data_IF_867672725166
#
_entry.id   IF_867672725166
#
_cell.length_a   1.000
_cell.length_b   1.000
_cell.length_c   1.000
_cell.angle_alpha   90.00
_cell.angle_beta   90.00
_cell.angle_gamma   90.00
#
_symmetry.space_group_name_H-M   'P 1'
#
loop_
_entity.id
_entity.type
_entity.pdbx_description
1 polymer ?
#
# COMPACT_ATOMS: atom_id res chain seq x y z
N UNK A 1 -42.60 40.26 91.34
CA UNK A 1 -43.33 40.97 91.00
C UNK A 1 -43.10 40.71 89.51
N UNK A 2 -43.74 39.68 88.79
CA UNK A 2 -44.72 39.76 87.23
C UNK A 2 -43.77 40.32 86.47
N UNK A 3 -43.21 39.56 84.85
CA UNK A 3 -44.19 38.98 84.28
C UNK A 3 -43.57 38.35 83.20
N UNK A 4 -43.74 36.94 82.83
CA UNK A 4 -44.02 36.38 81.91
C UNK A 4 -43.81 37.05 80.66
N UNK A 5 -43.26 36.03 79.47
CA UNK A 5 -43.74 35.55 78.02
C UNK A 5 -43.03 36.25 77.33
N UNK A 6 -42.44 35.30 75.95
CA UNK A 6 -43.45 34.71 75.21
C UNK A 6 -42.02 33.67 74.22
N UNK A 7 -42.20 32.72 74.12
CA UNK A 7 -41.64 32.18 73.03
C UNK A 7 -42.15 32.02 71.85
N UNK A 8 -41.11 32.42 70.85
CA UNK A 8 -41.41 32.75 69.36
C UNK A 8 -40.45 31.53 68.97
N UNK A 9 -40.90 30.41 68.18
CA UNK A 9 -39.69 29.89 67.32
C UNK A 9 -39.74 30.13 65.97
N UNK A 10 -39.09 30.23 65.42
CA UNK A 10 -38.52 30.68 64.02
C UNK A 10 -37.82 29.23 63.74
N UNK A 11 -38.79 28.79 62.75
CA UNK A 11 -38.22 27.46 61.77
C UNK A 11 -37.41 28.35 60.25
N UNK A 12 -36.72 28.18 60.62
CA UNK A 12 -35.58 28.00 59.40
C UNK A 12 -35.57 27.35 58.87
N UNK A 13 -36.75 27.32 57.71
CA UNK A 13 -35.95 26.24 56.43
C UNK A 13 -34.96 25.97 55.74
N UNK A 14 -34.29 25.10 55.83
CA UNK A 14 -32.76 24.62 55.08
C UNK A 14 -33.72 24.19 53.20
N UNK A 15 -32.89 25.57 52.93
CA UNK A 15 -33.14 25.11 50.86
C UNK A 15 -32.10 24.60 50.92
N UNK A 16 -31.62 22.97 50.90
CA UNK A 16 -30.94 22.06 49.86
C UNK A 16 -31.00 23.06 48.53
N UNK A 17 -29.99 23.79 47.87
CA UNK A 17 -30.01 23.54 47.05
C UNK A 17 -29.10 22.37 46.07
N UNK A 18 -29.54 21.49 45.37
CA UNK A 18 -29.03 20.73 44.55
C UNK A 18 -27.99 21.12 43.56
N UNK A 19 -26.94 21.66 43.58
CA UNK A 19 -26.46 22.13 42.35
C UNK A 19 -25.86 20.66 41.79
N UNK A 20 -27.32 20.39 40.50
CA UNK A 20 -26.82 19.26 39.50
C UNK A 20 -25.60 20.25 39.03
N UNK A 21 -24.21 19.43 39.19
CA UNK A 21 -23.51 19.50 38.27
C UNK A 21 -23.42 19.10 36.58
N UNK A 22 -24.37 19.36 35.76
CA UNK A 22 -24.44 19.16 34.22
C UNK A 22 -22.70 19.66 33.98
N UNK A 23 -22.41 17.95 34.21
CA UNK A 23 -20.98 17.35 33.36
C UNK A 23 -20.81 17.98 31.68
N UNK A 24 -20.37 19.56 31.62
CA UNK A 24 -20.51 19.23 30.25
C UNK A 24 -19.84 18.52 29.01
N UNK A 25 -20.00 17.12 28.83
CA UNK A 25 -19.78 16.28 28.20
C UNK A 25 -18.99 16.91 26.91
N UNK A 26 -18.17 17.33 27.25
CA UNK A 26 -17.39 17.63 26.20
C UNK A 26 -17.14 16.67 25.16
N UNK A 27 -17.96 16.95 23.82
CA UNK A 27 -17.99 16.50 22.52
C UNK A 27 -16.80 16.14 22.01
N UNK A 28 -16.28 14.98 22.13
CA UNK A 28 -15.22 14.23 21.69
C UNK A 28 -15.13 14.92 20.24
N UNK A 29 -13.76 15.56 20.37
CA UNK A 29 -13.44 16.29 19.45
C UNK A 29 -13.08 15.07 18.00
N UNK A 30 -13.75 15.81 17.04
CA UNK A 30 -14.21 14.57 15.91
C UNK A 30 -12.90 14.45 14.87
N UNK A 31 -12.28 13.61 15.34
CA UNK A 31 -10.67 13.21 14.42
C UNK A 31 -10.83 12.96 12.90
N UNK A 32 -10.58 13.95 11.86
CA UNK A 32 -10.44 13.56 10.45
C UNK A 32 -9.34 13.15 10.06
N UNK A 33 -9.23 12.12 9.60
CA UNK A 33 -8.51 11.27 8.75
C UNK A 33 -8.61 11.18 7.32
N UNK A 34 -7.73 12.39 6.57
CA UNK A 34 -7.19 12.59 5.61
C UNK A 34 -6.66 11.78 4.90
N UNK A 35 -6.85 10.46 3.19
CA UNK A 35 -6.19 9.66 2.60
C UNK A 35 -6.29 10.12 1.63
N UNK A 36 -4.85 10.39 0.85
CA UNK A 36 -4.84 10.88 -0.38
C UNK A 36 -3.99 9.89 -1.27
N UNK A 37 -4.56 9.33 -2.74
CA UNK A 37 -3.57 8.31 -3.42
C UNK A 37 -4.14 8.40 -4.69
N UNK A 38 -3.14 7.97 -5.64
CA UNK A 38 -3.26 7.67 -6.94
C UNK A 38 -4.70 7.33 -7.61
N UNK A 39 -5.58 7.65 -8.63
CA UNK A 39 -6.71 7.67 -9.25
C UNK A 39 -6.27 6.04 -9.65
N UNK A 40 -7.32 5.12 -10.04
CA UNK A 40 -7.56 4.00 -10.41
C UNK A 40 -6.72 3.82 -12.01
N UNK A 41 -5.69 3.46 -12.30
CA UNK A 41 -5.25 3.32 -14.16
C UNK A 41 -4.68 1.49 -14.37
N UNK A 42 -4.80 1.15 -13.09
CA UNK A 42 -4.40 -0.52 -13.84
C UNK A 42 -4.97 -0.92 -12.14
N UNK A 43 -4.66 -2.18 -12.22
CA UNK A 43 -5.00 -3.18 -11.07
C UNK A 43 -4.59 -3.21 -9.80
N UNK A 44 -3.45 -3.27 -9.43
CA UNK A 44 -2.76 -2.59 -8.66
C UNK A 44 -3.10 -1.17 -7.84
N UNK A 45 -3.43 -0.36 -8.56
CA UNK A 45 -4.02 1.18 -8.21
C UNK A 45 -5.13 1.09 -7.99
N UNK A 46 -6.49 -0.08 -8.75
CA UNK A 46 -7.79 -0.32 -8.22
C UNK A 46 -7.71 -1.05 -6.70
N UNK A 47 -6.82 -1.78 -6.50
CA UNK A 47 -7.08 -1.87 -5.34
C UNK A 47 -6.09 -1.65 -4.14
N UNK A 48 -5.32 -0.50 -4.52
CA UNK A 48 -5.10 0.83 -3.41
C UNK A 48 -6.54 1.61 -3.02
N UNK A 49 -7.04 1.81 -4.22
CA UNK A 49 -9.01 2.53 -4.19
C UNK A 49 -9.97 1.75 -3.26
N UNK A 50 -9.55 0.63 -3.21
CA UNK A 50 -10.97 -0.52 -3.35
C UNK A 50 -10.56 -0.56 -1.49
N UNK A 51 -8.95 -0.91 -1.02
CA UNK A 51 -9.13 -1.13 0.22
C UNK A 51 -8.69 -0.16 1.12
N UNK A 52 -9.11 1.47 0.17
CA UNK A 52 -8.76 2.27 1.21
C UNK A 52 -10.47 3.03 1.40
N UNK A 53 -10.90 2.10 0.76
CA UNK A 53 -12.69 2.90 0.88
C UNK A 53 -13.18 1.60 1.78
N UNK A 54 -12.78 0.36 1.88
CA UNK A 54 -13.08 -0.64 2.97
C UNK A 54 -12.27 -0.06 4.34
N UNK A 55 -11.15 0.57 4.32
CA UNK A 55 -11.22 0.58 5.88
C UNK A 55 -11.69 1.99 5.86
N UNK A 56 -12.05 3.09 5.46
CA UNK A 56 -12.70 4.19 5.57
C UNK A 56 -14.67 3.18 6.32
N UNK A 57 -14.69 2.54 5.29
CA UNK A 57 -15.88 1.87 5.78
C UNK A 57 -16.27 1.14 7.29
N UNK A 58 -14.73 0.27 7.68
CA UNK A 58 -14.89 0.18 9.33
C UNK A 58 -14.14 0.48 9.74
N UNK A 59 -13.51 1.78 9.60
CA UNK A 59 -13.12 2.76 10.74
C UNK A 59 -14.56 3.79 10.94
N UNK A 60 -15.05 4.60 10.01
CA UNK A 60 -16.20 5.03 10.54
C UNK A 60 -17.43 4.14 10.96
N UNK A 61 -17.88 3.11 10.86
CA UNK A 61 -18.65 1.81 11.56
C UNK A 61 -18.02 1.82 12.91
N UNK A 62 -16.81 1.22 13.36
CA UNK A 62 -16.06 0.66 14.55
C UNK A 62 -15.76 2.49 15.57
N UNK A 63 -15.76 3.56 14.51
CA UNK A 63 -15.31 4.81 15.35
C UNK A 63 -16.16 6.13 14.66
N UNK A 64 -17.45 5.86 15.57
CA UNK A 64 -18.66 6.91 14.86
C UNK A 64 -18.29 8.97 14.94
N UNK A 65 -17.55 8.62 16.06
CA UNK A 65 -16.49 10.23 15.99
C UNK A 65 -15.09 10.40 14.98
N UNK A 66 -15.36 9.47 14.05
CA UNK A 66 -13.64 9.98 12.97
C UNK A 66 -14.72 9.69 11.57
N UNK A 67 -13.66 10.99 11.31
CA UNK A 67 -14.45 11.10 9.66
C UNK A 67 -13.00 11.12 9.12
N UNK A 68 -13.28 9.61 7.89
CA UNK A 68 -12.40 9.17 7.20
C UNK A 68 -12.96 9.56 5.61
N UNK A 69 -11.99 10.35 5.02
CA UNK A 69 -12.08 11.27 3.35
C UNK A 69 -10.88 10.80 2.90
N UNK A 70 -11.32 10.32 1.87
CA UNK A 70 -10.93 9.18 0.38
C UNK A 70 -10.24 10.44 -0.68
N UNK A 71 -9.34 10.84 -0.64
CA UNK A 71 -9.54 11.46 -2.26
C UNK A 71 -8.55 10.92 -3.09
N UNK A 72 -8.70 10.62 -4.39
CA UNK A 72 -7.93 9.98 -5.65
C UNK A 72 -7.91 11.25 -6.50
N UNK A 73 -6.29 11.07 -6.97
CA UNK A 73 -5.86 12.28 -7.85
C UNK A 73 -5.18 12.00 -9.00
N UNK A 74 -5.24 12.35 -10.04
CA UNK A 74 -4.94 11.63 -11.56
C UNK A 74 -3.81 12.32 -11.47
N UNK A 75 -2.69 13.05 -11.22
CA UNK A 75 -1.66 13.20 -11.51
C UNK A 75 -0.64 14.05 -10.01
N UNK A 76 0.34 14.24 -9.55
CA UNK A 76 0.89 15.00 -9.05
C UNK A 76 0.25 16.60 -7.93
N UNK A 77 0.53 17.48 -9.26
CA UNK A 77 -0.14 19.10 -9.09
C UNK A 77 -1.67 18.64 -8.27
N UNK A 78 -2.77 17.99 -9.06
CA UNK A 78 -3.96 17.43 -8.45
C UNK A 78 -4.16 17.23 -7.19
N UNK A 79 -2.47 16.02 -6.86
CA UNK A 79 -2.86 15.55 -5.38
C UNK A 79 -2.41 16.55 -4.03
N UNK A 80 -1.09 17.11 -4.72
CA UNK A 80 -1.03 18.44 -3.92
C UNK A 80 -2.19 19.70 -3.57
N UNK A 81 -3.11 20.36 -4.78
CA UNK A 81 -4.12 20.60 -4.25
C UNK A 81 -4.95 19.96 -3.61
N UNK A 82 -5.50 18.36 -3.53
CA UNK A 82 -6.01 17.66 -2.51
C UNK A 82 -5.88 17.74 -1.05
N UNK A 83 -4.81 18.17 -1.15
CA UNK A 83 -3.75 18.35 0.20
C UNK A 83 -3.84 19.44 0.83
N UNK A 84 -4.37 20.44 0.18
CA UNK A 84 -4.55 21.75 0.62
C UNK A 84 -6.09 21.92 0.62
N UNK A 85 -7.08 21.45 0.55
CA UNK A 85 -8.66 21.08 0.67
C UNK A 85 -8.79 20.09 1.66
N UNK A 86 -7.72 19.34 1.84
CA UNK A 86 -8.12 18.23 2.95
C UNK A 86 -7.28 19.15 4.19
N UNK A 87 -6.39 19.99 4.22
CA UNK A 87 -5.85 20.87 5.41
C UNK A 87 -6.84 22.14 5.83
N UNK A 88 -7.14 22.64 4.60
CA UNK A 88 -8.09 24.10 4.70
C UNK A 88 -9.26 23.61 4.87
N UNK A 89 -10.07 23.00 4.02
CA UNK A 89 -11.78 22.79 4.05
C UNK A 89 -12.36 22.05 5.03
N UNK A 90 -11.19 20.87 5.08
CA UNK A 90 -11.76 19.60 5.80
C UNK A 90 -10.97 19.20 7.08
N UNK A 91 -9.87 20.49 7.28
CA UNK A 91 -9.46 20.47 8.91
C UNK A 91 -8.79 19.11 9.44
N UNK A 92 -8.03 18.48 8.57
CA UNK A 92 -7.54 16.67 9.22
C UNK A 92 -6.39 17.18 9.83
N UNK A 93 -6.33 15.95 10.54
CA UNK A 93 -5.68 16.05 11.68
C UNK A 93 -4.87 15.00 11.77
N UNK A 94 -5.06 13.83 10.70
CA UNK A 94 -4.28 13.15 10.35
C UNK A 94 -4.20 13.12 8.65
N UNK A 95 -2.90 12.73 7.82
CA UNK A 95 -2.79 12.57 6.58
C UNK A 95 -2.09 10.75 6.63
N UNK A 96 -2.61 10.17 5.91
CA UNK A 96 -1.95 8.74 5.04
C UNK A 96 -2.08 9.30 3.62
N UNK A 97 -0.74 9.38 3.11
CA UNK A 97 -0.62 9.72 1.60
C UNK A 97 -0.11 8.06 0.75
N UNK A 98 -0.53 7.84 0.00
CA UNK A 98 0.11 7.26 -1.32
C UNK A 98 0.64 8.25 -2.36
N UNK A 99 2.06 8.64 -2.24
CA UNK A 99 2.32 9.85 -2.84
C UNK A 99 2.02 9.45 -4.40
N UNK A 100 1.67 10.01 -5.58
CA UNK A 100 1.44 10.27 -6.96
C UNK A 100 3.27 9.69 -7.22
N UNK A 101 4.11 10.90 -7.03
CA UNK A 101 5.17 10.80 -7.21
C UNK A 101 6.22 11.57 -5.77
N UNK A 102 7.34 11.17 -5.66
CA UNK A 102 8.39 11.80 -4.60
C UNK A 102 8.46 12.70 -4.30
N UNK A 103 9.22 13.39 -5.89
CA UNK A 103 9.97 14.73 -5.98
C UNK A 103 8.72 15.51 -5.40
N UNK A 104 8.18 15.49 -6.56
CA UNK A 104 7.05 17.15 -6.58
C UNK A 104 6.10 16.92 -4.87
N UNK A 105 5.68 15.09 -4.54
CA UNK A 105 5.00 15.85 -3.32
C UNK A 105 5.75 15.95 -2.40
N UNK A 106 6.81 15.66 -1.93
CA UNK A 106 7.88 16.01 -0.67
C UNK A 106 7.65 17.42 -0.02
N UNK A 107 7.67 18.70 -1.14
CA UNK A 107 6.94 19.31 -0.31
C UNK A 107 5.68 19.97 0.04
N UNK A 108 4.88 19.74 -0.67
CA UNK A 108 3.00 19.66 -0.42
C UNK A 108 3.11 19.18 1.07
N UNK A 109 3.20 17.56 0.98
CA UNK A 109 3.49 17.16 2.58
C UNK A 109 4.10 17.64 3.79
N UNK A 110 5.51 18.05 3.05
CA UNK A 110 6.26 18.87 4.50
C UNK A 110 5.25 20.21 4.68
N UNK A 111 4.75 20.80 4.02
CA UNK A 111 3.69 21.97 4.16
C UNK A 111 2.52 21.42 4.92
N UNK A 112 2.07 20.64 4.87
CA UNK A 112 0.80 19.57 5.84
C UNK A 112 1.35 19.35 7.30
N UNK A 113 2.50 18.70 6.77
CA UNK A 113 3.05 18.36 8.46
C UNK A 113 3.45 19.55 9.59
N UNK A 114 3.96 20.61 8.59
CA UNK A 114 4.40 22.01 9.24
C UNK A 114 2.86 22.56 10.17
N UNK A 115 1.83 22.11 10.00
CA UNK A 115 0.48 22.74 10.17
C UNK A 115 -0.12 21.72 11.66
N UNK A 116 0.96 21.26 11.72
CA UNK A 116 0.71 19.95 12.67
C UNK A 116 0.03 18.52 12.86
N UNK A 117 -0.66 18.39 11.42
CA UNK A 117 -0.72 16.70 10.94
C UNK A 117 0.10 16.19 11.27
N UNK A 118 -0.64 15.10 11.35
CA UNK A 118 0.23 13.57 11.92
C UNK A 118 0.14 13.04 10.34
N UNK A 119 1.33 12.64 10.15
CA UNK A 119 1.65 12.38 8.64
C UNK A 119 2.24 11.18 8.37
N UNK A 120 1.35 10.22 7.77
CA UNK A 120 1.73 8.48 7.40
C UNK A 120 2.43 8.47 5.75
N UNK A 121 3.27 8.20 5.47
CA UNK A 121 3.57 8.61 3.93
C UNK A 121 3.42 6.51 3.54
N UNK A 122 2.85 5.86 2.89
CA UNK A 122 2.26 4.74 1.98
C UNK A 122 3.20 4.47 0.65
N UNK A 123 3.94 3.48 0.62
CA UNK A 123 4.71 2.49 -0.50
C UNK A 123 5.58 3.52 -1.12
N UNK A 124 5.41 4.66 -2.15
CA UNK A 124 6.26 5.47 -2.51
C UNK A 124 6.86 6.97 -1.63
N UNK A 125 7.95 6.32 -1.14
CA UNK A 125 8.89 7.44 -0.10
C UNK A 125 8.67 8.73 -0.87
N UNK A 126 8.96 9.63 0.14
CA UNK A 126 9.71 10.93 -0.07
C UNK A 126 11.20 11.45 -0.24
N UNK A 127 11.34 12.15 -1.04
CA UNK A 127 12.46 12.33 -0.98
C UNK A 127 13.09 13.12 0.25
N UNK A 128 12.34 13.48 1.05
CA UNK A 128 13.05 13.84 2.36
C UNK A 128 12.00 13.27 3.54
N UNK A 129 12.47 12.76 3.73
CA UNK A 129 11.84 11.72 5.14
C UNK A 129 11.44 12.45 6.25
N UNK A 130 12.09 13.98 6.63
CA UNK A 130 11.40 14.41 7.53
C UNK A 130 9.72 15.18 7.48
N UNK A 131 9.74 14.85 6.00
CA UNK A 131 8.10 15.28 5.71
C UNK A 131 7.13 14.66 6.25
N UNK A 132 7.47 13.72 6.96
CA UNK A 132 6.68 12.22 7.36
C UNK A 132 7.06 11.90 8.57
N UNK A 133 5.91 11.40 9.28
CA UNK A 133 6.23 11.60 11.15
C UNK A 133 6.29 9.53 10.96
N UNK A 134 5.53 8.97 9.95
CA UNK A 134 5.74 7.06 9.62
C UNK A 134 5.47 6.86 8.25
N UNK A 135 6.24 5.95 8.15
CA UNK A 135 6.45 5.24 6.74
C UNK A 135 5.77 4.08 6.89
N UNK A 136 5.40 3.34 6.03
CA UNK A 136 4.62 1.94 5.89
C UNK A 136 4.65 1.55 4.30
N UNK A 137 5.37 0.43 4.25
CA UNK A 137 5.84 -0.36 2.88
C UNK A 137 5.87 -2.06 2.91
N UNK A 138 5.58 -2.36 1.87
CA UNK A 138 5.79 -3.67 1.64
C UNK A 138 7.75 -3.79 1.59
N UNK A 139 8.11 -5.02 1.47
CA UNK A 139 9.68 -5.18 1.60
C UNK A 139 9.84 -5.11 0.04
N UNK A 140 10.48 -4.46 -0.45
CA UNK A 140 11.29 -4.14 -1.54
C UNK A 140 12.27 -5.23 -1.99
N UNK A 141 12.95 -5.07 -1.17
CA UNK A 141 14.12 -5.74 -1.04
C UNK A 141 13.94 -7.34 -1.15
N UNK A 142 13.03 -7.80 -0.49
CA UNK A 142 12.20 -9.84 -0.06
C UNK A 142 11.55 -9.27 -1.52
N UNK A 143 10.98 -8.31 -1.98
CA UNK A 143 10.20 -8.71 -3.69
C UNK A 143 10.86 -9.10 -4.64
N UNK A 144 12.33 -8.45 -4.70
CA UNK A 144 13.36 -8.48 -5.57
C UNK A 144 14.03 -9.94 -5.52
N UNK A 145 14.19 -9.98 -4.39
CA UNK A 145 15.16 -11.34 -3.52
C UNK A 145 14.52 -12.93 -4.28
N UNK A 146 13.22 -12.96 -3.85
CA UNK A 146 12.60 -13.68 -3.75
C UNK A 146 12.52 -14.29 -4.92
N UNK A 147 11.85 -13.74 -6.17
CA UNK A 147 11.68 -14.46 -7.42
C UNK A 147 13.25 -14.33 -7.61
N UNK A 148 14.33 -14.35 -7.71
CA UNK A 148 15.43 -14.43 -7.86
C UNK A 148 15.62 -15.81 -7.42
N UNK A 149 15.88 -16.14 -6.16
CA UNK A 149 16.21 -17.42 -5.14
C UNK A 149 15.21 -18.15 -6.27
N UNK A 150 13.88 -18.14 -6.48
CA UNK A 150 12.38 -19.26 -7.12
C UNK A 150 13.58 -19.31 -8.28
N UNK A 151 13.75 -18.47 -8.91
CA UNK A 151 14.26 -18.49 -10.78
C UNK A 151 15.52 -19.83 -10.17
N UNK A 152 16.63 -19.18 -9.80
CA UNK A 152 17.51 -19.86 -9.32
C UNK A 152 17.51 -21.51 -9.13
N UNK A 153 16.67 -21.21 -8.34
CA UNK A 153 16.63 -23.06 -7.87
C UNK A 153 16.18 -23.51 -9.17
N UNK A 154 14.89 -23.00 -9.77
CA UNK A 154 14.19 -23.79 -10.99
C UNK A 154 14.82 -24.44 -11.73
N UNK A 155 15.55 -23.26 -12.43
CA UNK A 155 16.73 -23.53 -13.34
C UNK A 155 17.88 -24.19 -12.90
N UNK A 156 18.65 -24.69 -11.46
CA UNK A 156 19.43 -25.63 -11.21
C UNK A 156 20.36 -24.49 -11.38
N UNK A 157 20.59 -23.08 -11.20
CA UNK A 157 21.76 -22.23 -11.38
C UNK A 157 22.30 -22.43 -12.28
N UNK A 158 21.24 -22.13 -13.61
CA UNK A 158 21.98 -22.15 -15.13
C UNK A 158 20.72 -21.71 -16.09
N UNK A 159 21.11 -20.78 -16.85
CA UNK A 159 20.04 -20.20 -18.12
C UNK A 159 19.83 -18.99 -18.49
N UNK A 160 19.63 -18.63 -19.53
CA UNK A 160 19.24 -17.37 -20.01
C UNK A 160 17.77 -16.69 -19.41
N UNK A 161 17.94 -15.71 -18.76
CA UNK A 161 16.89 -14.94 -18.08
C UNK A 161 16.42 -13.54 -19.01
N UNK A 162 15.56 -13.24 -19.01
CA UNK A 162 15.34 -11.26 -19.37
C UNK A 162 14.38 -10.93 -17.77
N UNK A 163 14.38 -9.99 -17.96
CA UNK A 163 13.59 -9.03 -16.43
C UNK A 163 12.99 -7.96 -17.13
N UNK A 164 11.64 -7.59 -17.06
CA UNK A 164 10.92 -6.70 -16.53
C UNK A 164 10.48 -5.95 -15.91
N UNK A 165 11.32 -4.70 -15.90
CA UNK A 165 10.85 -3.81 -14.62
C UNK A 165 9.65 -2.81 -14.72
N UNK A 166 9.43 -2.60 -13.35
CA UNK A 166 8.27 -0.99 -13.56
C UNK A 166 8.62 -0.05 -13.78
N UNK A 167 8.19 1.20 -13.19
CA UNK A 167 9.21 2.21 -13.95
C UNK A 167 9.78 2.66 -12.93
N UNK A 168 11.08 3.74 -13.62
CA UNK A 168 12.18 4.31 -12.68
C UNK A 168 11.56 5.44 -11.27
N UNK A 169 11.79 4.23 -10.32
CA UNK A 169 11.71 4.54 -9.32
C UNK A 169 12.73 4.48 -8.47
N UNK A 170 12.67 4.70 -6.86
CA UNK A 170 13.66 3.84 -6.04
C UNK A 170 13.19 2.51 -5.63
N UNK A 171 11.92 2.65 -5.08
CA UNK A 171 11.31 0.81 -5.18
C UNK A 171 11.72 0.01 -6.41
N UNK A 172 11.69 0.18 -7.59
CA UNK A 172 12.11 -0.48 -8.53
C UNK A 172 13.39 -0.74 -8.92
N UNK A 173 13.94 0.29 -8.41
CA UNK A 173 15.80 -0.24 -8.41
C UNK A 173 15.92 -0.83 -6.75
N UNK A 174 15.17 -1.05 -5.93
CA UNK A 174 15.68 -1.62 -4.62
C UNK A 174 15.09 -3.04 -4.83
N UNK A 175 14.14 -3.28 -5.95
CA UNK A 175 13.76 -4.80 -6.69
C UNK A 175 14.24 -5.24 -7.11
N UNK A 176 15.24 -4.12 -8.25
CA UNK A 176 15.66 -4.72 -9.60
C UNK A 176 17.31 -4.96 -8.88
N UNK A 177 17.97 -4.13 -7.93
CA UNK A 177 19.44 -4.42 -7.25
C UNK A 177 19.27 -5.69 -6.06
N UNK A 178 18.28 -6.27 -5.71
CA UNK A 178 18.30 -7.07 -4.72
C UNK A 178 17.82 -8.62 -5.60
N UNK A 179 16.81 -8.76 -6.68
CA UNK A 179 17.34 -9.48 -8.00
C UNK A 179 18.52 -9.47 -8.64
N UNK A 180 18.95 -8.96 -8.76
CA UNK A 180 20.24 -9.17 -9.62
C UNK A 180 21.68 -9.66 -8.57
N UNK A 181 21.78 -8.95 -7.49
CA UNK A 181 21.99 -9.26 -6.24
C UNK A 181 22.60 -10.68 -6.42
N UNK A 182 21.30 -11.78 -6.01
CA UNK A 182 20.82 -12.60 -6.30
C UNK A 182 21.67 -13.49 -7.16
N UNK A 183 21.07 -12.96 -8.07
CA UNK A 183 21.71 -13.60 -9.63
C UNK A 183 23.13 -13.58 -10.14
N UNK A 184 24.11 -12.66 -9.60
CA UNK A 184 25.23 -12.87 -9.67
C UNK A 184 25.96 -13.97 -8.43
N UNK A 185 24.91 -14.11 -7.73
CA UNK A 185 25.58 -15.33 -6.98
C UNK A 185 25.85 -16.53 -7.59
N UNK A 186 24.89 -16.87 -8.59
CA UNK A 186 24.75 -17.77 -9.49
C UNK A 186 25.37 -17.61 -11.03
N UNK A 187 26.79 -18.00 -11.17
CA UNK A 187 27.39 -17.41 -12.12
C UNK A 187 26.75 -18.24 -13.58
N UNK A 188 26.06 -19.32 -13.67
CA UNK A 188 25.82 -19.98 -14.48
C UNK A 188 24.39 -19.32 -15.19
N UNK A 189 23.54 -18.17 -14.36
CA UNK A 189 22.66 -17.33 -15.19
C UNK A 189 22.73 -16.45 -15.66
N UNK A 190 21.89 -16.00 -16.89
CA UNK A 190 22.91 -15.01 -17.70
C UNK A 190 21.42 -14.30 -17.77
N UNK A 191 21.06 -12.88 -17.37
CA UNK A 191 19.98 -12.01 -17.36
C UNK A 191 20.66 -11.45 -19.45
N UNK A 192 20.09 -11.38 -20.35
CA UNK A 192 20.08 -11.80 -21.44
C UNK A 192 19.83 -9.46 -21.51
N UNK A 193 19.06 -9.17 -21.30
CA UNK A 193 18.43 -7.83 -20.97
C UNK A 193 17.50 -7.35 -19.69
N UNK A 194 17.29 -5.95 -19.47
CA UNK A 194 15.97 -5.59 -18.78
C UNK A 194 15.89 -5.03 -19.28
N UNK A 195 14.15 -4.60 -19.09
CA UNK A 195 14.06 -3.52 -19.57
C UNK A 195 12.54 -2.46 -18.91
N UNK A 196 12.23 -1.45 -18.99
CA UNK A 196 10.97 -0.83 -18.29
C UNK A 196 9.36 -1.58 -19.03
N UNK A 197 8.91 -2.28 -18.58
CA UNK A 197 7.08 -2.55 -19.07
C UNK A 197 6.56 -1.80 -18.53
N UNK A 198 6.53 -0.85 -17.51
CA UNK A 198 6.07 0.40 -16.73
C UNK A 198 4.78 -0.09 -15.67
N UNK A 199 4.94 -1.19 -15.39
CA UNK A 199 3.57 -2.16 -15.07
C UNK A 199 2.46 -1.79 -15.36
N UNK A 200 2.74 -1.93 -16.62
CA UNK A 200 1.63 -1.87 -18.12
C UNK A 200 1.45 -3.26 -18.72
N UNK A 201 0.72 -3.50 -18.68
CA UNK A 201 0.70 -5.41 -19.54
C UNK A 201 1.15 -4.99 -21.29
N UNK A 202 0.17 -4.14 -21.58
CA UNK A 202 0.85 -3.19 -23.32
C UNK A 202 1.91 -3.44 -23.43
N UNK A 203 2.93 -2.26 -22.93
CA UNK A 203 4.23 -2.26 -22.84
C UNK A 203 5.13 -3.22 -22.68
N UNK A 204 4.76 -4.15 -21.41
CA UNK A 204 5.26 -5.49 -20.80
C UNK A 204 4.96 -6.35 -22.65
N UNK A 205 3.99 -6.92 -22.91
CA UNK A 205 3.97 -7.26 -24.33
C UNK A 205 4.58 -6.83 -25.76
N UNK A 206 4.95 -5.69 -25.87
CA UNK A 206 5.86 -4.79 -26.52
C UNK A 206 7.13 -5.37 -26.48
N UNK A 207 7.84 -5.34 -25.34
CA UNK A 207 8.91 -5.45 -25.28
C UNK A 207 9.47 -6.91 -24.48
N UNK A 208 8.73 -7.62 -24.59
CA UNK A 208 8.87 -9.15 -24.30
C UNK A 208 8.99 -8.97 -26.22
N UNK A 209 8.14 -8.89 -26.90
CA UNK A 209 8.08 -8.94 -28.50
C UNK A 209 9.13 -9.04 -29.17
N UNK A 210 10.17 -7.66 -28.89
CA UNK A 210 11.21 -7.29 -28.87
C UNK A 210 12.34 -8.19 -28.42
N UNK A 211 12.33 -8.52 -27.02
CA UNK A 211 12.90 -9.80 -26.52
C UNK A 211 12.79 -11.10 -27.39
N UNK A 212 11.87 -11.55 -27.66
CA UNK A 212 11.85 -12.41 -28.84
C UNK A 212 12.13 -12.85 -29.91
N UNK A 213 12.63 -11.40 -30.30
CA UNK A 213 13.09 -11.54 -31.43
C UNK A 213 14.44 -11.33 -31.80
N UNK A 214 14.84 -10.92 -30.16
CA UNK A 214 16.52 -11.10 -30.35
C UNK A 214 17.30 -11.64 -29.90
N UNK A 215 16.92 -12.39 -28.82
CA UNK A 215 17.19 -13.85 -28.32
C UNK A 215 16.43 -15.22 -28.79
N UNK A 216 17.43 -16.33 -29.23
CA UNK A 216 16.31 -17.48 -29.86
C UNK A 216 16.44 -18.12 -28.78
N UNK A 217 16.75 -18.12 -27.40
CA UNK A 217 16.83 -19.11 -26.74
C UNK A 217 16.42 -17.86 -24.92
N UNK A 218 15.04 -18.22 -23.86
CA UNK A 218 14.89 -17.81 -23.37
C UNK A 218 14.38 -18.98 -21.95
N UNK A 219 15.59 -19.43 -21.03
CA UNK A 219 14.88 -19.74 -20.10
C UNK A 219 13.41 -19.59 -19.19
N UNK A 220 13.92 -18.23 -18.56
CA UNK A 220 12.84 -17.35 -17.70
C UNK A 220 12.44 -16.33 -17.83
N UNK A 221 11.67 -15.98 -17.57
CA UNK A 221 11.40 -14.29 -17.43
C UNK A 221 10.84 -14.05 -16.37
N UNK A 222 11.84 -12.65 -15.42
CA UNK A 222 10.90 -12.12 -14.39
C UNK A 222 9.90 -10.82 -14.78
N UNK A 223 8.89 -10.80 -14.69
CA UNK A 223 7.85 -9.55 -14.85
C UNK A 223 8.08 -8.44 -13.56
N UNK A 224 8.36 -7.77 -13.64
CA UNK A 224 8.41 -7.08 -11.51
C UNK A 224 6.67 -6.43 -11.01
N UNK A 225 5.89 -7.44 -11.96
CA UNK A 225 4.39 -7.24 -11.42
C UNK A 225 3.52 -8.59 -12.16
N UNK A 226 2.14 -8.64 -11.89
CA UNK A 226 1.31 -9.96 -12.30
C UNK A 226 0.84 -9.29 -13.91
N UNK A 227 0.34 -8.13 -13.72
CA UNK A 227 -0.02 -7.33 -15.07
C UNK A 227 1.03 -7.41 -16.10
N UNK A 228 1.79 -6.89 -16.23
CA UNK A 228 3.55 -7.18 -17.01
C UNK A 228 3.31 -9.17 -17.50
N UNK A 229 3.54 -9.33 -16.34
CA UNK A 229 3.49 -11.07 -16.61
C UNK A 229 2.12 -11.38 -17.42
N UNK A 230 1.57 -10.85 -17.42
CA UNK A 230 -0.30 -11.64 -18.43
C UNK A 230 0.26 -10.91 -20.05
N UNK A 231 1.15 -9.44 -20.09
CA UNK A 231 1.43 -9.17 -21.46
C UNK A 231 2.77 -9.99 -22.29
N UNK A 232 3.42 -10.34 -20.81
CA UNK A 232 4.81 -11.69 -21.73
C UNK A 232 4.05 -12.74 -22.12
N UNK A 233 3.20 -13.72 -21.28
CA UNK A 233 2.82 -14.92 -21.53
C UNK A 233 1.69 -14.33 -22.48
N UNK A 234 1.02 -13.49 -22.99
CA UNK A 234 0.28 -13.07 -24.69
C UNK A 234 1.58 -13.04 -25.76
N UNK A 235 2.97 -12.73 -25.22
CA UNK A 235 3.85 -12.59 -26.46
C UNK A 235 4.22 -14.03 -27.11
N UNK A 236 4.56 -14.60 -25.45
CA UNK A 236 5.16 -15.73 -25.82
C UNK A 236 3.89 -16.77 -26.69
N UNK A 237 2.77 -16.67 -26.04
CA UNK A 237 2.25 -17.49 -26.96
C UNK A 237 1.75 -17.24 -28.30
N UNK A 238 1.91 -15.69 -29.01
CA UNK A 238 1.55 -15.32 -30.34
C UNK A 238 3.34 -15.86 -30.87
N UNK A 239 4.33 -15.83 -30.01
CA UNK A 239 5.63 -16.11 -31.12
C UNK A 239 5.57 -17.82 -31.05
N UNK A 240 4.50 -18.20 -30.60
CA UNK A 240 4.83 -19.94 -30.32
C UNK A 240 5.86 -20.42 -29.81
N UNK A 241 6.32 -20.00 -28.47
CA UNK A 241 7.76 -20.36 -28.28
C UNK A 241 7.56 -21.23 -26.72
N UNK A 242 8.09 -22.36 -27.18
CA UNK A 242 8.24 -23.20 -25.80
C UNK A 242 9.49 -23.64 -25.21
N UNK A 243 10.66 -22.51 -25.17
CA UNK A 243 11.95 -22.76 -24.94
C UNK A 243 11.36 -22.39 -22.92
N UNK A 244 10.54 -21.30 -23.15
CA UNK A 244 10.33 -20.46 -21.88
C UNK A 244 8.87 -21.17 -21.17
N UNK A 245 9.90 -21.85 -19.79
CA UNK A 245 9.25 -22.29 -18.98
C UNK A 245 8.52 -22.40 -17.47
N UNK A 246 9.52 -20.99 -17.47
CA UNK A 246 8.80 -20.41 -16.22
C UNK A 246 8.87 -18.22 -16.57
N UNK A 247 7.51 -17.83 -16.01
CA UNK A 247 7.15 -16.81 -15.51
C UNK A 247 7.15 -16.22 -14.73
N UNK A 248 7.62 -15.59 -13.88
CA UNK A 248 7.37 -15.36 -12.53
C UNK A 248 7.11 -13.75 -12.11
N UNK A 249 5.75 -13.73 -12.20
CA UNK A 249 5.10 -12.37 -11.55
C UNK A 249 5.58 -11.75 -10.75
N UNK A 250 4.29 -10.97 -10.17
CA UNK A 250 4.72 -10.42 -8.31
C UNK A 250 3.43 -9.32 -8.31
N UNK A 251 3.23 -9.59 -6.80
CA UNK A 251 2.33 -8.89 -5.82
C UNK A 251 1.00 -9.29 -5.79
N UNK A 252 1.03 -10.43 -5.96
CA UNK A 252 -0.18 -11.49 -5.60
C UNK A 252 -1.70 -10.93 -6.09
N UNK A 253 -1.60 -10.75 -7.74
CA UNK A 253 -2.85 -10.44 -8.39
C UNK A 253 -4.00 -11.20 -8.45
N UNK A 254 -5.20 -11.09 -8.00
CA UNK A 254 -6.52 -12.16 -8.09
C UNK A 254 -6.24 -13.13 -9.47
N UNK A 255 -5.63 -12.84 -10.50
CA UNK A 255 -6.02 -13.39 -11.52
C UNK A 255 -4.73 -14.42 -11.87
N UNK A 256 -3.46 -14.32 -11.53
CA UNK A 256 -2.24 -14.59 -10.92
C UNK A 256 -2.50 -15.52 -9.82
N UNK A 257 -3.09 -15.37 -8.33
CA UNK A 257 -2.94 -16.33 -7.84
C UNK A 257 -3.90 -17.32 -7.98
N UNK A 258 -5.07 -16.92 -8.90
CA UNK A 258 -5.80 -18.43 -9.39
C UNK A 258 -5.77 -19.34 -10.21
N UNK A 259 -4.72 -18.33 -11.04
CA UNK A 259 -3.89 -19.63 -11.98
C UNK A 259 -3.21 -19.95 -11.06
N UNK A 260 -2.44 -19.63 -10.08
CA UNK A 260 -0.80 -20.80 -9.73
C UNK A 260 -2.22 -21.96 -8.29
N UNK A 261 -3.23 -21.62 -8.23
CA UNK A 261 -4.00 -22.18 -7.14
C UNK A 261 -4.92 -23.70 -8.51
N UNK A 262 -4.80 -23.14 -9.33
CA UNK A 262 -6.04 -24.06 -10.05
C UNK A 262 -4.87 -24.12 -11.31
N UNK A 263 -3.22 -24.12 -11.46
CA UNK A 263 -2.53 -24.80 -11.93
C UNK A 263 -2.48 -24.13 -13.58
N UNK A 264 -3.60 -23.10 -14.24
CA UNK A 264 -4.05 -23.35 -15.64
C UNK A 264 -2.59 -23.32 -16.45
N UNK A 265 -1.83 -22.61 -16.12
CA UNK A 265 -1.23 -21.69 -17.06
C UNK A 265 0.49 -22.49 -16.05
N UNK A 266 0.97 -23.78 -16.81
CA UNK A 266 2.56 -24.19 -16.03
C UNK A 266 3.39 -23.38 -16.04
N UNK A 267 3.57 -22.39 -16.53
CA UNK A 267 4.42 -21.69 -16.31
C UNK A 267 4.45 -20.37 -15.51
N UNK A 268 3.62 -20.57 -14.45
CA UNK A 268 3.41 -19.89 -13.39
C UNK A 268 3.26 -20.66 -12.28
N UNK A 269 4.77 -20.96 -11.73
CA UNK A 269 4.56 -21.87 -10.52
C UNK A 269 5.00 -21.35 -9.18
N UNK A 270 4.83 -19.62 -9.23
CA UNK A 270 4.65 -19.39 -7.76
C UNK A 270 4.56 -17.74 -8.27
N UNK A 271 4.30 -17.04 -7.09
CA UNK A 271 4.60 -15.22 -7.10
C UNK A 271 5.11 -15.02 -5.96
N UNK A 272 5.47 -13.74 -5.58
CA UNK A 272 5.79 -12.85 -4.57
C UNK A 272 4.86 -12.40 -4.01
N UNK A 273 4.31 -11.68 -2.83
CA UNK A 273 3.61 -10.96 -2.12
C UNK A 273 3.65 -9.61 -1.85
N UNK A 274 2.73 -8.64 -2.33
CA UNK A 274 3.05 -7.03 -2.19
C UNK A 274 1.50 -6.31 -2.81
N UNK A 275 0.63 -7.17 -1.55
CA UNK A 275 -0.89 -6.82 -1.87
C UNK A 275 -1.24 -5.51 -1.74
N UNK A 276 -1.87 -4.33 -2.14
CA UNK A 276 -2.51 -3.71 -2.27
C UNK A 276 -3.44 -3.47 -0.57
N UNK A 277 -3.38 -4.53 -0.05
CA UNK A 277 -4.09 -4.17 1.24
C UNK A 277 -3.50 -3.59 2.00
N UNK A 278 -1.41 -3.19 1.83
CA UNK A 278 -1.34 -2.90 2.95
C UNK A 278 -1.58 -1.37 3.27
N UNK A 279 -2.39 -1.00 2.00
CA UNK A 279 -3.27 0.61 1.89
C UNK A 279 -4.30 -0.14 3.05
N UNK A 280 -5.11 -0.57 3.29
CA UNK A 280 -6.03 -0.57 4.10
C UNK A 280 -5.31 -0.67 6.07
N UNK A 281 -4.30 -1.80 5.77
CA UNK A 281 -3.40 -2.18 7.14
C UNK A 281 -2.90 -0.52 7.91
N UNK A 282 -2.26 0.59 6.65
CA UNK A 282 -1.79 1.59 6.90
C UNK A 282 -2.66 2.56 7.01
N UNK A 283 -3.38 2.58 6.97
CA UNK A 283 -5.14 3.31 7.23
C UNK A 283 -5.47 3.11 8.65
N UNK A 284 -5.34 1.51 8.93
CA UNK A 284 -6.35 0.86 9.81
C UNK A 284 -4.89 1.26 11.31
N UNK A 285 -3.88 0.88 10.93
CA UNK A 285 -2.62 1.09 12.01
C UNK A 285 -3.09 2.97 12.53
N UNK A 286 -2.68 3.80 11.52
CA UNK A 286 -2.97 5.03 11.12
C UNK A 286 -3.61 5.53 12.36
N UNK A 287 -5.14 5.37 12.10
CA UNK A 287 -6.21 5.97 12.91
C UNK A 287 -6.31 5.32 14.10
N UNK A 288 -5.86 3.89 14.29
CA UNK A 288 -6.16 3.40 15.98
C UNK A 288 -4.89 4.04 16.65
N UNK A 289 -3.82 4.09 15.93
CA UNK A 289 -2.41 4.64 17.21
C UNK A 289 -3.10 6.06 17.37
N UNK A 290 -3.46 7.32 16.32
CA UNK A 290 -3.69 8.53 16.45
C UNK A 290 -5.17 8.61 17.73
N UNK A 291 -5.96 7.87 17.38
CA UNK A 291 -7.26 7.73 18.15
C UNK A 291 -6.83 7.48 20.05
N UNK A 292 -5.20 6.86 19.88
CA UNK A 292 -4.70 6.35 21.12
C UNK A 292 -4.07 7.84 21.63
N UNK A 293 -3.93 8.57 21.04
CA UNK A 293 -3.18 9.59 21.20
C UNK A 293 -1.45 9.44 21.08
N UNK A 294 -1.75 7.83 20.11
CA UNK A 294 0.38 7.53 20.17
C UNK A 294 0.80 7.71 18.80
N UNK A 295 1.62 7.04 18.62
CA UNK A 295 2.63 7.35 17.11
C UNK A 295 2.90 6.47 16.80
N UNK A 296 2.63 5.85 15.60
CA UNK A 296 3.64 4.63 14.85
C UNK A 296 5.26 4.75 15.20
N UNK A 297 5.51 3.51 14.62
CA UNK A 297 7.08 3.59 14.05
C UNK A 297 7.47 4.30 13.22
N UNK A 298 8.74 4.78 13.25
CA UNK A 298 9.33 5.52 12.52
C UNK A 298 9.10 4.80 10.75
N UNK A 299 9.06 3.23 10.82
CA UNK A 299 9.17 2.74 9.51
C UNK A 299 8.40 1.27 10.05
N UNK A 300 7.53 0.95 9.31
CA UNK A 300 6.54 -0.38 9.53
C UNK A 300 6.87 -1.31 7.99
N UNK A 301 7.60 -2.19 7.90
CA UNK A 301 7.64 -2.75 6.66
C UNK A 301 6.92 -4.16 6.75
N UNK A 302 5.50 -4.15 5.64
CA UNK A 302 4.97 -5.84 5.57
C UNK A 302 5.90 -7.00 4.95
N UNK A 303 6.13 -7.86 5.56
CA UNK A 303 6.72 -8.87 4.51
C UNK A 303 6.02 -9.23 3.50
N UNK A 304 7.25 -9.27 2.53
CA UNK A 304 7.04 -10.00 1.12
C UNK A 304 6.89 -11.71 1.51
N UNK A 305 6.13 -12.51 1.01
CA UNK A 305 6.58 -13.72 0.88
C UNK A 305 6.30 -14.49 -0.59
N UNK A 306 7.05 -15.52 -0.37
CA UNK A 306 7.03 -16.57 -1.55
C UNK A 306 5.52 -17.55 -1.55
N UNK A 307 4.91 -16.92 -2.61
CA UNK A 307 3.09 -17.25 -2.93
C UNK A 307 3.61 -18.71 -3.32
N UNK A 308 3.01 -20.51 -2.93
CA UNK A 308 3.06 -21.13 -4.05
C UNK A 308 2.06 -21.60 -3.96
N UNK A 309 1.68 -22.98 -4.70
CA UNK A 309 0.21 -23.40 -4.94
C UNK A 309 -0.35 -23.73 -3.59
N UNK A 310 0.57 -24.28 -2.72
CA UNK A 310 0.27 -25.20 -1.24
C UNK A 310 -0.64 -23.34 -0.46
N UNK A 311 0.09 -21.91 -0.53
CA UNK A 311 -0.17 -20.97 0.41
C UNK A 311 -0.93 -20.14 -0.46
N UNK A 312 -1.49 -20.40 -1.95
CA UNK A 312 -2.09 -19.13 -2.76
C UNK A 312 -3.49 -18.83 -2.15
N UNK A 313 -4.25 -19.76 -1.45
CA UNK A 313 -5.56 -19.71 -0.97
C UNK A 313 -5.52 -18.59 0.08
N UNK A 314 -4.21 -18.55 0.85
CA UNK A 314 -3.72 -17.24 1.88
C UNK A 314 -4.49 -15.61 1.39
N UNK A 315 -3.82 -15.92 0.02
CA UNK A 315 -3.94 -14.37 -0.91
C UNK A 315 -4.57 -13.95 -1.95
N UNK A 316 -5.79 -15.22 -1.77
CA UNK A 316 -7.04 -14.85 -3.03
C UNK A 316 -8.20 -14.07 -2.31
N UNK A 317 -8.19 -13.22 -2.71
CA UNK A 317 -9.17 -11.70 -2.29
C UNK A 317 -10.02 -11.92 -3.18
N UNK A 318 -11.55 -12.93 -3.54
CA UNK A 318 -12.39 -13.07 -4.35
C UNK A 318 -12.83 -11.28 -5.22
N UNK A 319 -12.86 -10.23 -3.78
CA UNK A 319 -13.90 -9.10 -4.11
C UNK A 319 -12.93 -8.01 -4.29
N UNK A 320 -11.50 -8.41 -3.98
CA UNK A 320 -11.07 -7.44 -4.58
C UNK A 320 -10.72 -7.30 -6.50
N UNK A 321 -10.40 -6.15 -6.55
CA UNK A 321 -10.63 -5.68 -7.70
C UNK A 321 -8.96 -6.27 -8.33
N UNK A 322 -8.04 -6.66 -7.52
CA UNK A 322 -6.84 -7.38 -7.53
C UNK A 322 -6.34 -8.00 -7.14
#
# INVERSE_FOLDING_TARGET
MNKMLHNLTLHTLGACALMIAAGSASAAEKMTLGVSIPTATHSFTAGIVWWANKAKEDLEKAHPDLKVIVKTAANAPEQANQLQDLLTVNKMDTLVIFPFESASLTKPVAQVKQKGVYVTVVDRGLTDTSAQDAYVAGDNTAFGKLPAEFIAKTLNGKGDIVALRGIPTTLDNERFEAFTGVMKQHGGIKILDAKYGNWNRDDAFKVMQDFLTRFKHIDAVWAADDDMAVGVLKAIDQAKRSDIKLVFGGAGAKGAIKTLMDGSDPRIQANVSYSPKFMYDAIMLTAEARLKGERLPANTIIPSVLITPQTAKEFYFPDSPF
#
